data_IF_556639690475
#
_entry.id   IF_556639690475
#
_cell.length_a   1.000
_cell.length_b   1.000
_cell.length_c   1.000
_cell.angle_alpha   90.00
_cell.angle_beta   90.00
_cell.angle_gamma   90.00
#
_symmetry.space_group_name_H-M   'P 1'
#
loop_
_entity.id
_entity.type
_entity.pdbx_description
1 polymer ?
#
# COMPACT_ATOMS: atom_id res chain seq x y z
N UNK A 1 -1.48 -6.98 -2.31
CA UNK A 1 -2.80 -7.86 -2.34
C UNK A 1 -2.64 -9.11 -1.50
N UNK A 2 -3.86 -9.15 -1.36
CA UNK A 2 -4.19 -10.70 -0.34
C UNK A 2 -4.45 -11.54 -1.64
N UNK A 3 -4.09 -12.66 -1.42
CA UNK A 3 -4.41 -14.13 -2.23
C UNK A 3 -4.73 -14.76 -1.49
N UNK A 4 -6.33 -15.58 -1.68
CA UNK A 4 -7.02 -16.60 -0.31
C UNK A 4 -5.96 -17.86 -0.47
N UNK A 5 -6.25 -18.69 0.36
CA UNK A 5 -5.55 -19.99 0.40
C UNK A 5 -6.78 -20.69 -0.58
N UNK A 6 -6.42 -22.06 -0.73
CA UNK A 6 -7.58 -22.79 -1.67
C UNK A 6 -8.58 -23.50 -0.64
N UNK A 7 -8.08 -23.74 0.53
CA UNK A 7 -8.93 -23.92 1.54
C UNK A 7 -9.85 -23.11 2.52
N UNK A 8 -9.45 -21.54 2.14
CA UNK A 8 -10.61 -20.57 2.21
C UNK A 8 -11.52 -20.72 1.69
N UNK A 9 -13.22 -20.60 2.54
CA UNK A 9 -14.07 -20.12 2.51
C UNK A 9 -14.35 -18.80 1.08
N UNK A 10 -13.77 -17.65 1.92
CA UNK A 10 -13.61 -15.93 1.11
C UNK A 10 -12.98 -15.99 0.21
N UNK A 11 -12.90 -16.44 -1.26
CA UNK A 11 -11.85 -16.81 -2.30
C UNK A 11 -11.81 -15.46 -2.74
N UNK A 12 -12.37 -14.26 -2.28
CA UNK A 12 -11.87 -12.74 -3.03
C UNK A 12 -10.70 -12.37 -2.38
N UNK A 13 -9.77 -11.92 -3.93
CA UNK A 13 -8.63 -11.37 -3.64
C UNK A 13 -9.09 -9.79 -3.37
N UNK A 14 -8.12 -9.07 -1.89
CA UNK A 14 -8.66 -8.01 -1.70
C UNK A 14 -7.11 -7.13 -1.52
N UNK A 15 -7.59 -5.63 -1.81
CA UNK A 15 -6.52 -4.85 -1.75
C UNK A 15 -6.25 -4.97 -0.56
N UNK A 16 -4.62 -4.33 -0.03
CA UNK A 16 -4.69 -4.93 1.49
C UNK A 16 -3.15 -3.29 1.30
N UNK A 17 -3.51 -2.68 2.39
CA UNK A 17 -2.38 -1.47 2.32
C UNK A 17 -1.12 -1.55 2.39
N UNK A 18 -0.10 -1.05 1.80
CA UNK A 18 1.33 -1.45 1.86
C UNK A 18 2.06 -0.77 3.26
N UNK A 19 2.71 -1.91 3.57
CA UNK A 19 3.35 -2.26 5.14
C UNK A 19 4.58 -1.03 4.72
N UNK A 20 4.96 -0.99 6.44
CA UNK A 20 5.95 0.09 6.22
C UNK A 20 7.49 -0.17 5.26
N UNK A 21 7.90 -1.34 5.64
CA UNK A 21 8.67 -1.81 4.50
C UNK A 21 8.48 -1.33 3.23
N UNK A 22 7.31 -2.22 2.58
CA UNK A 22 7.01 -1.56 0.95
C UNK A 22 6.63 -0.01 0.79
N UNK A 23 6.25 1.03 1.70
CA UNK A 23 6.20 2.29 1.93
C UNK A 23 7.25 3.00 1.85
N UNK A 24 7.96 2.53 2.36
CA UNK A 24 10.11 2.86 2.34
C UNK A 24 10.66 2.92 0.27
N UNK A 25 9.86 1.10 0.07
CA UNK A 25 10.62 0.61 -0.57
C UNK A 25 10.02 1.42 -1.95
N UNK A 26 8.79 1.71 -1.81
CA UNK A 26 8.34 2.34 -3.26
C UNK A 26 8.58 3.62 -3.15
N UNK A 27 8.65 4.68 -2.09
CA UNK A 27 8.77 6.18 -1.72
C UNK A 27 10.35 6.25 -2.22
N UNK A 28 11.54 4.88 -1.94
CA UNK A 28 12.88 4.93 -2.66
C UNK A 28 12.99 5.02 -4.13
N UNK A 29 12.18 4.44 -4.91
CA UNK A 29 12.37 4.12 -6.07
C UNK A 29 11.25 4.90 -7.45
N UNK A 30 10.29 5.32 -6.60
CA UNK A 30 8.88 6.16 -6.85
C UNK A 30 8.74 7.30 -6.18
N UNK A 31 9.19 8.13 -5.45
CA UNK A 31 8.53 8.94 -4.48
C UNK A 31 7.03 9.44 -4.89
N UNK A 32 6.77 9.81 -6.68
CA UNK A 32 5.90 10.30 -6.59
C UNK A 32 4.27 9.01 -6.92
N UNK A 33 4.94 8.00 -6.73
CA UNK A 33 4.02 6.85 -7.19
C UNK A 33 2.78 6.72 -7.08
N UNK A 34 1.89 6.64 -7.38
CA UNK A 34 0.32 6.20 -6.75
C UNK A 34 0.03 4.89 -6.41
N UNK A 35 -0.28 4.55 -5.34
CA UNK A 35 -0.78 3.06 -4.82
C UNK A 35 -2.73 3.24 -4.67
N UNK A 36 -2.61 1.87 -4.87
CA UNK A 36 -4.13 2.00 -4.34
C UNK A 36 -4.29 1.18 -2.71
N UNK A 37 -5.40 2.18 -2.40
CA UNK A 37 -5.41 1.30 -0.88
C UNK A 37 -7.12 1.68 -0.45
N UNK A 38 -7.71 0.60 0.35
CA UNK A 38 -8.76 0.84 1.07
C UNK A 38 -9.03 1.52 1.95
N UNK A 39 -9.53 3.15 2.21
CA UNK A 39 -9.84 3.95 2.78
C UNK A 39 -11.70 3.84 3.58
N UNK A 40 -12.34 3.22 4.79
CA UNK A 40 -13.78 3.70 4.66
C UNK A 40 -14.29 2.24 4.04
N UNK A 41 -13.43 1.34 3.64
CA UNK A 41 -14.38 0.35 2.20
C UNK A 41 -14.22 0.62 0.65
N UNK A 42 -13.80 2.03 0.42
CA UNK A 42 -13.52 2.65 -1.13
C UNK A 42 -12.69 2.42 -1.08
N UNK A 43 -11.94 1.80 -2.86
CA UNK A 43 -10.83 1.90 -3.18
C UNK A 43 -10.29 3.27 -3.43
N UNK A 44 -9.63 3.75 -2.98
CA UNK A 44 -8.55 5.12 -3.42
C UNK A 44 -7.29 5.07 -3.84
N UNK A 45 -7.05 6.00 -5.11
CA UNK A 45 -5.23 6.27 -4.90
C UNK A 45 -5.00 7.30 -4.55
N UNK A 46 -3.57 7.63 -3.46
CA UNK A 46 -2.56 8.03 -2.78
C UNK A 46 -1.73 7.87 -3.78
N UNK A 47 -0.78 9.14 -3.13
CA UNK A 47 0.74 9.13 -3.25
C UNK A 47 1.10 8.46 -1.79
N UNK A 48 2.41 7.64 -2.47
CA UNK A 48 2.84 7.18 -1.30
C UNK A 48 3.48 7.96 -0.78
N UNK A 49 3.87 8.99 -0.81
CA UNK A 49 4.60 10.57 0.06
C UNK A 49 3.45 10.86 1.31
N UNK A 50 2.24 10.81 1.01
CA UNK A 50 1.32 10.84 1.51
C UNK A 50 1.19 9.63 2.57
N UNK A 51 1.70 9.08 2.50
CA UNK A 51 1.62 7.47 3.58
C UNK A 51 2.52 7.30 4.37
N UNK A 52 3.92 8.48 4.02
CA UNK A 52 4.81 8.24 5.36
C UNK A 52 5.45 9.49 5.72
N UNK A 53 3.95 10.68 6.63
CA UNK A 53 4.75 11.54 7.29
C UNK A 53 5.68 11.56 7.71
N UNK A 54 6.57 12.64 7.57
CA UNK A 54 7.97 12.85 8.21
C UNK A 54 8.83 11.83 7.81
N UNK A 55 8.93 11.38 6.32
CA UNK A 55 10.16 10.55 5.88
C UNK A 55 11.64 11.21 6.51
N UNK A 56 11.99 10.02 7.38
CA UNK A 56 13.27 10.67 7.09
C UNK A 56 14.68 10.77 5.73
N UNK A 57 14.75 12.26 5.71
CA UNK A 57 15.80 12.15 4.80
C UNK A 57 17.15 12.25 4.82
N UNK A 58 18.03 11.70 4.44
CA UNK A 58 19.47 12.11 5.02
C UNK A 58 19.75 12.88 3.96
N UNK A 59 20.23 14.21 4.31
CA UNK A 59 21.29 14.65 3.75
C UNK A 59 22.84 14.26 3.50
#
# INVERSE_FOLDING_TARGET
MRHPYSDEEDRRIRVVSPCGICRELISDFGPACFVIIEMDGELVKVKIEELIPLKYTRS
#
